data_IF_490686167518
#
_entry.id   IF_490686167518
#
_cell.length_a   1.000
_cell.length_b   1.000
_cell.length_c   1.000
_cell.angle_alpha   90.00
_cell.angle_beta   90.00
_cell.angle_gamma   90.00
#
_symmetry.space_group_name_H-M   'P 1'
#
loop_
_entity.id
_entity.type
_entity.pdbx_description
1 polymer ?
2 polymer ?
3 non-polymer ?
4 non-polymer ?
5 non-polymer ?
6 non-polymer ?
7 non-polymer ?
8 non-polymer ?
9 water ?
#
# COMPACT_ATOMS: atom_id res chain seq x y z
N UNK A 1 -8.37 -18.04 -24.78
CA UNK A 1 -7.64 -17.23 -23.74
C UNK A 1 -7.97 -17.71 -22.30
N UNK A 2 -6.96 -17.63 -21.44
CA UNK A 2 -7.06 -18.09 -20.07
C UNK A 2 -6.30 -17.06 -19.22
N UNK A 3 -6.83 -16.79 -18.04
CA UNK A 3 -6.31 -15.68 -17.23
C UNK A 3 -4.87 -15.83 -16.69
N UNK A 4 -4.38 -17.08 -16.65
CA UNK A 4 -3.07 -17.39 -16.10
C UNK A 4 -1.93 -16.91 -17.02
N UNK A 5 -2.19 -16.88 -18.34
CA UNK A 5 -1.20 -16.49 -19.33
C UNK A 5 -1.42 -15.06 -19.80
N UNK A 6 -0.45 -14.20 -19.57
CA UNK A 6 -0.49 -12.85 -20.09
C UNK A 6 -1.77 -12.13 -19.55
N UNK A 7 -2.28 -12.60 -18.40
CA UNK A 7 -3.45 -12.00 -17.73
C UNK A 7 -4.73 -12.12 -18.62
N UNK A 8 -4.77 -13.17 -19.46
CA UNK A 8 -5.89 -13.33 -20.41
C UNK A 8 -5.99 -12.25 -21.47
N UNK A 9 -4.96 -11.45 -21.63
CA UNK A 9 -4.93 -10.28 -22.47
C UNK A 9 -5.63 -9.02 -21.84
N UNK A 10 -6.12 -9.19 -20.60
CA UNK A 10 -6.87 -8.13 -19.93
C UNK A 10 -5.93 -7.03 -19.45
N UNK A 11 -6.38 -5.83 -19.52
CA UNK A 11 -5.60 -4.73 -18.92
C UNK A 11 -5.61 -4.83 -17.41
N UNK A 12 -6.71 -5.21 -16.81
CA UNK A 12 -6.89 -5.20 -15.36
C UNK A 12 -7.29 -6.62 -14.99
N UNK A 13 -8.52 -6.91 -14.65
CA UNK A 13 -8.88 -8.12 -13.99
C UNK A 13 -9.43 -9.13 -14.99
N UNK A 14 -9.24 -10.40 -14.73
CA UNK A 14 -9.61 -11.50 -15.71
C UNK A 14 -10.35 -12.56 -14.99
N UNK A 15 -11.46 -13.08 -15.58
CA UNK A 15 -12.26 -14.22 -15.01
C UNK A 15 -12.36 -15.27 -16.09
N UNK A 16 -12.10 -16.52 -15.71
CA UNK A 16 -12.30 -17.66 -16.64
C UNK A 16 -13.73 -18.15 -16.46
N UNK A 17 -14.33 -18.60 -17.57
CA UNK A 17 -15.69 -19.10 -17.60
C UNK A 17 -15.67 -20.47 -18.33
N UNK A 18 -16.71 -21.28 -18.11
CA UNK A 18 -16.70 -22.66 -18.65
C UNK A 18 -16.68 -22.62 -20.19
N UNK A 19 -15.70 -23.30 -20.78
CA UNK A 19 -15.51 -23.33 -22.24
C UNK A 19 -14.24 -22.57 -22.56
N UNK A 20 -14.01 -22.24 -23.83
CA UNK A 20 -12.90 -21.35 -24.16
C UNK A 20 -13.37 -19.90 -23.88
N UNK A 21 -14.01 -19.61 -22.72
CA UNK A 21 -14.51 -18.22 -22.44
C UNK A 21 -13.68 -17.46 -21.38
N UNK A 22 -13.52 -16.17 -21.57
CA UNK A 22 -12.77 -15.32 -20.65
C UNK A 22 -13.52 -14.02 -20.57
N UNK A 23 -13.60 -13.36 -19.39
CA UNK A 23 -14.19 -12.04 -19.38
C UNK A 23 -13.21 -11.14 -18.62
N UNK A 24 -12.88 -10.03 -19.21
CA UNK A 24 -12.07 -9.02 -18.47
C UNK A 24 -12.96 -8.10 -17.75
N UNK A 25 -12.44 -7.52 -16.64
CA UNK A 25 -13.22 -6.56 -15.88
C UNK A 25 -12.29 -5.39 -15.47
N UNK A 26 -12.89 -4.34 -15.01
CA UNK A 26 -12.12 -3.14 -14.63
C UNK A 26 -12.52 -2.78 -13.21
N UNK A 27 -11.58 -2.11 -12.55
CA UNK A 27 -11.82 -1.60 -11.19
C UNK A 27 -12.89 -0.54 -11.25
N UNK A 28 -13.53 -0.28 -10.10
CA UNK A 28 -14.39 0.88 -9.95
C UNK A 28 -13.68 2.14 -10.43
N UNK A 29 -14.39 3.01 -11.15
CA UNK A 29 -13.86 4.14 -11.71
C UNK A 29 -13.29 4.01 -13.14
N UNK A 30 -13.52 2.81 -13.65
CA UNK A 30 -13.09 2.49 -15.07
C UNK A 30 -14.27 1.72 -15.69
N UNK A 31 -14.23 1.75 -17.04
CA UNK A 31 -15.18 0.93 -17.83
C UNK A 31 -14.37 0.19 -18.87
N UNK A 32 -14.92 -0.94 -19.28
CA UNK A 32 -14.28 -1.84 -20.29
C UNK A 32 -14.66 -1.40 -21.71
N UNK A 33 -13.64 -1.23 -22.53
CA UNK A 33 -13.87 -0.85 -23.93
C UNK A 33 -14.40 -2.10 -24.72
N UNK A 34 -14.80 -1.73 -25.92
CA UNK A 34 -15.37 -2.76 -26.84
C UNK A 34 -14.38 -3.76 -27.32
N UNK A 35 -13.08 -3.56 -27.17
CA UNK A 35 -12.09 -4.57 -27.37
C UNK A 35 -12.20 -5.73 -26.40
N UNK A 36 -12.92 -5.52 -25.27
CA UNK A 36 -13.08 -6.49 -24.25
C UNK A 36 -11.90 -6.67 -23.29
N UNK A 37 -10.90 -5.82 -23.44
CA UNK A 37 -9.67 -5.95 -22.63
C UNK A 37 -9.29 -4.65 -21.98
N UNK A 38 -9.48 -3.53 -22.63
CA UNK A 38 -8.95 -2.22 -22.20
C UNK A 38 -9.90 -1.57 -21.21
N UNK A 39 -9.30 -0.83 -20.22
CA UNK A 39 -10.14 -0.15 -19.23
C UNK A 39 -9.90 1.34 -19.39
N UNK A 40 -10.93 2.17 -19.34
CA UNK A 40 -10.77 3.57 -19.44
C UNK A 40 -11.44 4.28 -18.24
N UNK A 41 -10.75 5.34 -17.73
CA UNK A 41 -11.39 5.98 -16.59
C UNK A 41 -12.78 6.54 -16.86
N UNK A 42 -13.63 6.55 -15.86
CA UNK A 42 -14.94 7.12 -15.92
C UNK A 42 -15.15 8.25 -14.92
N UNK A 43 -14.10 8.47 -14.16
CA UNK A 43 -14.09 9.54 -13.11
C UNK A 43 -12.83 10.35 -13.28
N UNK A 44 -12.78 11.49 -12.55
CA UNK A 44 -11.72 12.40 -12.69
C UNK A 44 -10.38 11.85 -12.04
N UNK A 45 -10.54 11.14 -10.93
CA UNK A 45 -9.41 10.64 -10.13
C UNK A 45 -9.51 9.19 -9.90
N UNK A 46 -9.43 8.39 -10.99
CA UNK A 46 -9.41 6.97 -10.85
C UNK A 46 -8.22 6.45 -10.02
N UNK A 47 -8.38 5.31 -9.40
CA UNK A 47 -7.28 4.75 -8.63
C UNK A 47 -6.07 4.48 -9.47
N UNK A 48 -4.85 4.61 -8.90
CA UNK A 48 -3.66 4.10 -9.54
C UNK A 48 -3.18 4.91 -10.75
N UNK A 49 -3.69 6.10 -10.94
CA UNK A 49 -3.22 7.07 -11.92
C UNK A 49 -2.74 8.33 -11.25
N UNK A 50 -1.70 8.92 -11.81
CA UNK A 50 -1.04 10.11 -11.27
C UNK A 50 -1.47 11.32 -12.04
N UNK A 51 -2.41 12.15 -11.57
CA UNK A 51 -2.96 13.26 -12.33
C UNK A 51 -1.90 14.18 -12.96
N UNK A 52 -0.84 14.55 -12.27
CA UNK A 52 0.10 15.48 -12.91
C UNK A 52 0.84 14.84 -14.07
N UNK A 53 1.00 13.54 -14.07
CA UNK A 53 1.63 12.82 -15.17
C UNK A 53 0.64 12.55 -16.30
N UNK A 54 -0.62 12.25 -15.99
CA UNK A 54 -1.65 11.98 -17.00
C UNK A 54 -1.97 13.27 -17.76
N UNK A 55 -1.86 14.41 -17.11
CA UNK A 55 -2.01 15.73 -17.76
C UNK A 55 -0.77 16.12 -18.62
N UNK A 56 0.43 15.80 -18.14
CA UNK A 56 1.69 15.98 -18.90
C UNK A 56 1.70 15.28 -20.29
N UNK A 57 1.00 14.13 -20.41
CA UNK A 57 0.98 13.33 -21.65
C UNK A 57 -0.32 13.43 -22.49
N UNK A 58 -1.38 14.02 -21.95
CA UNK A 58 -2.67 14.16 -22.66
C UNK A 58 -2.56 15.04 -23.91
N UNK B 1 13.69 5.90 3.77
CA UNK B 1 14.17 5.36 2.50
C UNK B 1 15.69 5.67 2.37
N UNK B 2 16.46 4.64 2.13
CA UNK B 2 17.94 4.78 1.88
C UNK B 2 18.24 4.72 0.42
N UNK B 3 18.95 5.72 -0.11
CA UNK B 3 19.44 5.64 -1.45
C UNK B 3 18.38 5.87 -2.52
N UNK B 4 17.28 6.50 -2.13
CA UNK B 4 16.26 6.81 -3.13
C UNK B 4 16.36 8.25 -3.58
N UNK B 5 15.23 8.84 -3.94
CA UNK B 5 15.11 10.19 -4.37
C UNK B 5 13.85 10.86 -3.88
N UNK B 6 13.80 12.14 -3.88
CA UNK B 6 12.55 12.85 -3.52
C UNK B 6 11.48 12.45 -4.55
N UNK B 7 10.32 12.03 -4.03
CA UNK B 7 9.18 11.77 -4.93
C UNK B 7 8.67 13.12 -5.32
N UNK B 8 8.69 13.51 -6.64
CA UNK B 8 8.20 14.80 -7.00
C UNK B 8 6.76 15.03 -6.49
N UNK B 9 6.50 16.18 -5.95
CA UNK B 9 5.25 16.47 -5.28
C UNK B 9 4.08 16.08 -6.20
N UNK B 10 3.14 15.30 -5.70
CA UNK B 10 1.99 14.83 -6.52
C UNK B 10 2.24 13.55 -7.22
N UNK B 11 3.46 13.00 -7.26
CA UNK B 11 3.70 11.74 -7.89
C UNK B 11 3.55 10.48 -7.06
N UNK B 12 3.33 10.69 -5.76
CA UNK B 12 3.03 9.62 -4.85
C UNK B 12 1.70 9.96 -4.11
N UNK B 13 0.60 10.16 -4.83
CA UNK B 13 -0.56 10.84 -4.29
C UNK B 13 -1.42 9.97 -3.30
N UNK B 14 -1.11 8.70 -3.26
CA UNK B 14 -1.67 7.72 -2.37
C UNK B 14 -0.97 7.62 -1.04
N UNK B 15 0.24 8.25 -0.94
CA UNK B 15 1.01 8.08 0.33
C UNK B 15 0.29 8.83 1.44
N UNK B 16 0.24 8.15 2.59
CA UNK B 16 -0.38 8.67 3.82
C UNK B 16 0.76 8.84 4.87
N UNK B 17 0.67 9.94 5.62
CA UNK B 17 1.47 10.11 6.88
C UNK B 17 0.55 9.95 8.03
N UNK B 18 0.92 9.07 8.97
CA UNK B 18 0.21 8.87 10.24
C UNK B 18 0.95 9.57 11.38
N UNK B 19 0.20 10.36 12.09
CA UNK B 19 0.71 11.17 13.26
C UNK B 19 -0.01 10.71 14.51
N UNK B 20 0.78 10.74 15.63
CA UNK B 20 0.18 10.50 16.96
C UNK B 20 0.68 11.63 17.90
N UNK B 21 -0.27 12.32 18.51
CA UNK B 21 0.03 13.71 19.10
C UNK B 21 0.99 14.76 18.28
N UNK B 22 0.74 14.82 17.01
CA UNK B 22 1.55 15.50 16.04
C UNK B 22 2.89 14.91 15.57
N UNK B 23 3.31 13.81 16.16
CA UNK B 23 4.56 13.18 15.88
C UNK B 23 4.42 12.10 14.80
N UNK B 24 5.40 12.04 13.95
CA UNK B 24 5.41 11.01 12.92
C UNK B 24 5.39 9.65 13.49
N UNK B 25 4.45 8.80 13.07
CA UNK B 25 4.33 7.43 13.47
C UNK B 25 4.79 6.47 12.39
N UNK B 26 4.11 6.55 11.21
CA UNK B 26 4.24 5.54 10.20
C UNK B 26 3.66 6.11 8.94
N UNK B 27 3.86 5.34 7.85
CA UNK B 27 3.17 5.62 6.60
C UNK B 27 1.91 4.84 6.46
N UNK B 28 1.26 5.04 5.29
CA UNK B 28 0.08 4.25 4.93
C UNK B 28 -0.18 4.52 3.47
N UNK B 29 -1.23 3.82 2.98
CA UNK B 29 -1.64 3.90 1.58
C UNK B 29 -3.12 4.17 1.52
N UNK B 30 -3.55 5.16 0.82
CA UNK B 30 -4.98 5.44 0.57
C UNK B 30 -5.44 4.44 -0.53
N UNK B 31 -6.53 3.72 -0.22
CA UNK B 31 -7.13 2.84 -1.25
C UNK B 31 -8.52 3.23 -1.58
N UNK B 32 -9.17 4.13 -0.90
CA UNK B 32 -10.34 4.84 -1.45
C UNK B 32 -10.56 5.99 -0.47
N UNK B 33 -11.65 6.75 -0.58
CA UNK B 33 -11.67 8.01 0.11
C UNK B 33 -11.72 7.99 1.61
N UNK B 34 -12.12 6.85 2.20
CA UNK B 34 -12.15 6.69 3.66
C UNK B 34 -11.28 5.59 4.19
N UNK B 35 -10.52 4.90 3.34
CA UNK B 35 -9.78 3.71 3.77
C UNK B 35 -8.29 3.82 3.47
N UNK B 36 -7.50 3.52 4.51
CA UNK B 36 -6.03 3.52 4.46
C UNK B 36 -5.51 2.20 4.91
N UNK B 37 -4.52 1.65 4.20
CA UNK B 37 -3.87 0.45 4.61
C UNK B 37 -2.52 0.81 5.20
N UNK B 38 -2.21 0.23 6.36
CA UNK B 38 -0.91 0.47 7.00
C UNK B 38 -0.42 -0.85 7.60
N UNK B 39 0.58 -0.80 8.49
CA UNK B 39 1.15 -1.96 9.14
C UNK B 39 0.64 -2.09 10.55
N UNK B 40 0.20 -3.28 10.94
CA UNK B 40 -0.27 -3.51 12.29
C UNK B 40 0.75 -3.10 13.37
N UNK B 41 2.05 -3.32 13.10
CA UNK B 41 3.06 -3.13 14.17
C UNK B 41 3.15 -1.67 14.52
N UNK B 42 2.69 -0.73 13.71
CA UNK B 42 2.65 0.68 13.99
C UNK B 42 1.81 1.06 15.20
N UNK B 43 0.89 0.15 15.62
CA UNK B 43 -0.13 0.49 16.58
C UNK B 43 0.08 -0.21 17.92
N UNK B 44 1.20 -0.88 18.08
CA UNK B 44 1.41 -1.68 19.35
C UNK B 44 1.46 -0.79 20.59
N UNK B 45 1.88 0.45 20.46
CA UNK B 45 2.16 1.28 21.67
C UNK B 45 1.27 2.49 21.73
N UNK B 46 0.10 2.47 21.09
CA UNK B 46 -0.77 3.60 21.09
C UNK B 46 -1.50 3.64 22.45
N UNK B 47 -1.38 4.77 23.12
CA UNK B 47 -1.94 4.94 24.46
C UNK B 47 -3.34 5.50 24.27
N UNK B 48 -3.40 6.57 23.48
CA UNK B 48 -4.67 7.29 23.20
C UNK B 48 -5.08 7.16 21.72
N UNK B 49 -5.86 6.12 21.49
CA UNK B 49 -6.34 5.77 20.17
C UNK B 49 -7.07 6.90 19.47
N UNK B 50 -7.43 7.94 20.22
CA UNK B 50 -8.27 9.03 19.72
C UNK B 50 -7.48 10.22 19.23
N UNK B 51 -6.11 10.16 19.26
CA UNK B 51 -5.24 11.19 18.79
C UNK B 51 -4.38 10.75 17.54
N UNK B 52 -4.91 9.80 16.80
CA UNK B 52 -4.25 9.30 15.57
C UNK B 52 -4.81 10.07 14.39
N UNK B 53 -3.92 10.67 13.61
CA UNK B 53 -4.33 11.49 12.48
C UNK B 53 -3.66 10.95 11.22
N UNK B 54 -4.44 10.88 10.12
CA UNK B 54 -3.87 10.58 8.82
C UNK B 54 -3.80 11.82 7.94
N UNK B 55 -2.68 12.08 7.28
CA UNK B 55 -2.51 13.21 6.43
C UNK B 55 -2.28 12.70 4.99
N UNK B 56 -3.11 13.24 4.09
CA UNK B 56 -3.01 13.00 2.67
C UNK B 56 -2.48 14.24 2.01
N UNK B 57 -1.87 14.10 0.83
CA UNK B 57 -1.38 15.24 0.11
C UNK B 57 -0.12 15.87 0.70
N UNK B 58 0.48 15.15 1.64
CA UNK B 58 1.72 15.68 2.27
C UNK B 58 2.89 15.45 1.34
N UNK B 59 3.92 16.33 1.48
CA UNK B 59 5.10 16.27 0.69
C UNK B 59 6.34 16.71 1.52
N UNK B 60 6.33 17.99 1.84
CA UNK B 60 7.47 18.59 2.62
C UNK B 60 6.93 18.90 3.97
N UNK B 61 7.41 18.14 4.96
CA UNK B 61 6.97 18.29 6.36
C UNK B 61 7.33 19.66 6.99
N UNK B 62 8.18 20.37 6.35
CA UNK B 62 8.55 21.71 6.88
C UNK B 62 7.55 22.81 6.61
N UNK B 63 6.60 22.61 5.69
CA UNK B 63 5.80 23.70 5.21
C UNK B 63 4.37 23.24 5.05
N UNK B 64 3.48 24.17 5.05
CA UNK B 64 2.08 23.97 4.70
C UNK B 64 1.88 24.62 3.39
N UNK B 65 1.46 23.86 2.37
CA UNK B 65 1.20 24.42 1.06
C UNK B 65 -0.29 24.41 0.65
N UNK B 66 -1.19 23.88 1.47
CA UNK B 66 -2.58 23.86 1.17
C UNK B 66 -3.13 22.63 0.47
N UNK B 67 -2.26 21.74 0.05
CA UNK B 67 -2.70 20.46 -0.60
C UNK B 67 -2.92 19.40 0.45
N UNK B 68 -2.44 19.56 1.70
CA UNK B 68 -2.62 18.55 2.71
C UNK B 68 -4.01 18.48 3.14
N UNK B 69 -4.44 17.26 3.52
CA UNK B 69 -5.76 17.03 4.09
C UNK B 69 -5.55 16.09 5.27
N UNK B 70 -5.99 16.52 6.44
CA UNK B 70 -5.86 15.76 7.67
C UNK B 70 -7.20 15.18 8.06
N UNK B 71 -7.21 13.94 8.55
CA UNK B 71 -8.40 13.29 9.06
C UNK B 71 -8.11 12.52 10.33
N UNK B 72 -9.03 12.52 11.24
CA UNK B 72 -8.93 11.60 12.35
C UNK B 72 -9.14 10.20 11.90
N UNK B 73 -8.40 9.29 12.53
CA UNK B 73 -8.57 7.85 12.31
C UNK B 73 -9.67 7.39 13.21
N UNK B 74 -10.78 6.92 12.67
CA UNK B 74 -11.95 6.44 13.43
C UNK B 74 -11.82 4.98 13.84
N UNK B 75 -11.16 4.15 13.06
CA UNK B 75 -11.10 2.66 13.37
C UNK B 75 -9.76 2.23 12.88
N UNK B 76 -9.11 1.35 13.66
CA UNK B 76 -7.88 0.63 13.27
C UNK B 76 -8.23 -0.82 13.34
N UNK B 77 -8.23 -1.49 12.24
CA UNK B 77 -8.67 -2.89 12.16
C UNK B 77 -7.46 -3.76 11.90
N UNK B 78 -7.22 -4.76 12.78
CA UNK B 78 -6.05 -5.62 12.71
C UNK B 78 -6.49 -7.09 12.65
N UNK B 79 -5.83 -7.91 11.84
CA UNK B 79 -6.21 -9.35 11.75
C UNK B 79 -5.98 -10.03 13.08
N UNK B 80 -6.90 -10.95 13.41
CA UNK B 80 -6.79 -11.75 14.64
C UNK B 80 -5.48 -12.52 14.78
N UNK B 81 -4.88 -12.83 13.68
CA UNK B 81 -3.63 -13.57 13.61
C UNK B 81 -2.37 -12.76 13.97
N UNK B 82 -2.44 -11.42 13.91
CA UNK B 82 -1.31 -10.58 14.29
C UNK B 82 -1.11 -10.64 15.80
N UNK B 83 0.15 -10.85 16.18
CA UNK B 83 0.53 -10.82 17.59
C UNK B 83 1.50 -9.68 17.87
N UNK B 84 1.15 -8.76 18.72
CA UNK B 84 2.06 -7.67 19.06
C UNK B 84 3.42 -8.16 19.48
N UNK B 85 4.43 -7.47 18.98
CA UNK B 85 5.81 -7.83 19.30
C UNK B 85 6.39 -8.83 18.38
N UNK B 86 5.65 -9.25 17.32
CA UNK B 86 6.12 -10.17 16.34
C UNK B 86 5.87 -9.55 14.92
N UNK B 87 6.30 -10.24 13.89
CA UNK B 87 6.36 -9.63 12.52
C UNK B 87 5.27 -10.13 11.60
N UNK B 88 4.68 -11.29 11.84
CA UNK B 88 3.78 -11.87 10.86
C UNK B 88 2.43 -11.12 10.83
N UNK B 89 1.77 -11.24 9.71
CA UNK B 89 0.41 -10.59 9.55
C UNK B 89 0.40 -9.09 9.79
N UNK B 90 1.40 -8.43 9.22
CA UNK B 90 1.66 -7.04 9.56
C UNK B 90 0.86 -6.09 8.65
N UNK B 91 -0.44 -6.02 8.96
CA UNK B 91 -1.39 -5.20 8.18
C UNK B 91 -2.46 -4.64 9.08
N UNK B 92 -2.85 -3.40 8.79
CA UNK B 92 -3.92 -2.71 9.45
C UNK B 92 -4.77 -2.01 8.41
N UNK B 93 -6.11 -1.97 8.61
CA UNK B 93 -7.02 -1.24 7.76
C UNK B 93 -7.57 -0.13 8.62
N UNK B 94 -7.41 1.13 8.21
CA UNK B 94 -7.83 2.29 8.89
C UNK B 94 -8.97 2.98 8.24
N UNK B 95 -10.04 3.25 9.01
CA UNK B 95 -11.17 3.99 8.52
C UNK B 95 -11.01 5.45 8.96
N UNK B 96 -11.10 6.40 8.03
CA UNK B 96 -11.03 7.80 8.36
C UNK B 96 -12.40 8.31 8.85
N UNK B 97 -12.39 9.36 9.66
CA UNK B 97 -13.65 9.86 10.22
C UNK B 97 -14.51 10.54 9.20
N UNK B 98 -13.88 11.11 8.17
CA UNK B 98 -14.55 11.78 7.05
C UNK B 98 -13.73 11.47 5.84
N UNK B 99 -14.35 11.33 4.67
CA UNK B 99 -13.57 11.09 3.48
C UNK B 99 -12.57 12.20 3.19
N UNK B 100 -11.42 11.85 2.58
CA UNK B 100 -10.60 12.84 1.93
C UNK B 100 -11.27 13.22 0.61
N UNK B 101 -10.92 14.36 0.07
CA UNK B 101 -11.41 14.86 -1.24
C UNK B 101 -10.31 14.54 -2.19
N UNK B 102 -10.65 13.82 -3.26
CA UNK B 102 -9.68 13.49 -4.24
C UNK B 102 -9.34 14.73 -5.07
N UNK B 103 -8.07 14.91 -5.32
CA UNK B 103 -7.50 16.11 -5.96
C UNK B 103 -6.28 15.61 -6.77
N UNK B 104 -5.60 16.55 -7.48
CA UNK B 104 -4.40 16.15 -8.15
C UNK B 104 -3.29 15.56 -7.20
N UNK B 105 -3.40 15.95 -5.92
CA UNK B 105 -2.40 15.52 -4.94
C UNK B 105 -2.87 14.46 -4.00
N UNK B 106 -4.12 13.99 -4.15
CA UNK B 106 -4.72 12.98 -3.23
C UNK B 106 -5.53 12.01 -4.13
N UNK B 107 -5.00 10.83 -4.29
CA UNK B 107 -5.57 9.80 -5.20
C UNK B 107 -5.35 8.48 -4.57
N UNK B 108 -6.34 7.53 -4.57
CA UNK B 108 -6.09 6.22 -4.05
C UNK B 108 -5.25 5.32 -4.96
N UNK B 109 -4.49 4.41 -4.38
CA UNK B 109 -3.86 3.35 -5.10
C UNK B 109 -4.85 2.24 -5.24
N UNK B 110 -4.85 1.55 -6.39
CA UNK B 110 -5.81 0.46 -6.55
C UNK B 110 -5.48 -0.77 -5.73
N UNK B 111 -6.42 -1.26 -4.99
CA UNK B 111 -6.34 -2.53 -4.31
C UNK B 111 -6.71 -3.61 -5.35
N UNK B 112 -5.76 -4.42 -5.77
CA UNK B 112 -6.06 -5.37 -6.89
C UNK B 112 -6.89 -6.49 -6.40
N UNK B 113 -7.55 -7.18 -7.38
CA UNK B 113 -8.05 -8.51 -7.07
C UNK B 113 -6.94 -9.52 -6.76
N UNK B 114 -7.26 -10.50 -5.93
CA UNK B 114 -6.26 -11.49 -5.51
C UNK B 114 -5.65 -12.23 -6.68
N UNK B 115 -6.50 -12.81 -7.52
CA UNK B 115 -5.93 -13.55 -8.69
C UNK B 115 -5.00 -12.77 -9.54
N UNK B 116 -5.41 -11.57 -9.88
CA UNK B 116 -4.59 -10.65 -10.63
C UNK B 116 -3.23 -10.39 -9.94
N UNK B 117 -3.33 -10.13 -8.63
CA UNK B 117 -2.11 -9.86 -7.88
C UNK B 117 -1.12 -11.01 -7.78
N UNK B 118 -1.68 -12.20 -7.61
CA UNK B 118 -0.88 -13.43 -7.51
C UNK B 118 -0.30 -13.93 -8.83
N UNK B 119 -1.08 -13.82 -9.86
CA UNK B 119 -0.69 -14.38 -11.15
C UNK B 119 0.04 -13.38 -12.01
N UNK B 120 -0.17 -12.05 -11.81
CA UNK B 120 0.38 -11.09 -12.65
C UNK B 120 1.33 -10.12 -11.93
N UNK B 121 0.75 -9.41 -10.93
CA UNK B 121 1.56 -8.38 -10.29
C UNK B 121 2.77 -8.95 -9.54
N UNK B 122 2.64 -10.15 -8.98
CA UNK B 122 3.73 -10.77 -8.25
C UNK B 122 4.94 -11.01 -9.09
N UNK B 123 4.78 -11.02 -10.40
CA UNK B 123 5.93 -11.18 -11.35
C UNK B 123 6.43 -9.96 -12.02
N UNK B 124 5.89 -8.76 -11.68
CA UNK B 124 6.45 -7.58 -12.12
C UNK B 124 7.70 -7.35 -11.23
N UNK B 125 8.87 -7.18 -11.85
CA UNK B 125 10.09 -7.23 -11.07
C UNK B 125 10.26 -6.05 -10.10
N UNK B 126 10.05 -4.86 -10.60
CA UNK B 126 10.35 -3.63 -9.82
C UNK B 126 9.04 -2.98 -9.41
N UNK B 127 9.06 -2.44 -8.17
CA UNK B 127 7.95 -1.69 -7.65
C UNK B 127 8.51 -0.54 -6.80
N UNK B 128 7.68 0.45 -6.51
CA UNK B 128 8.10 1.66 -5.75
C UNK B 128 7.70 1.54 -4.30
N UNK B 129 8.65 1.94 -3.43
CA UNK B 129 8.41 2.04 -1.98
C UNK B 129 8.72 3.44 -1.57
N UNK B 130 7.97 3.98 -0.63
CA UNK B 130 8.05 5.41 -0.36
C UNK B 130 7.83 5.69 1.13
N UNK B 131 8.32 6.84 1.58
CA UNK B 131 8.06 7.25 2.94
C UNK B 131 8.96 8.39 3.40
N UNK B 132 8.66 8.84 4.60
CA UNK B 132 9.45 9.87 5.32
C UNK B 132 10.31 9.20 6.36
N UNK B 133 10.67 7.96 6.25
CA UNK B 133 11.50 7.29 7.19
C UNK B 133 12.95 7.73 7.11
N UNK B 134 13.71 6.99 7.91
CA UNK B 134 15.17 7.28 7.98
C UNK B 134 15.83 7.17 6.62
N UNK B 135 16.70 8.17 6.35
CA UNK B 135 17.50 8.24 5.15
C UNK B 135 18.72 7.34 5.16
N UNK B 136 19.08 6.91 6.35
CA UNK B 136 20.24 6.00 6.63
C UNK B 136 19.88 5.18 7.83
N UNK B 137 20.47 4.02 7.95
CA UNK B 137 20.38 3.27 9.17
C UNK B 137 21.00 4.11 10.34
N UNK B 138 20.30 4.19 11.45
CA UNK B 138 20.71 5.06 12.59
C UNK B 138 20.79 6.52 12.22
N UNK B 139 20.04 6.96 11.22
CA UNK B 139 20.05 8.31 10.78
C UNK B 139 18.72 9.07 10.93
N UNK B 140 18.73 10.33 10.56
CA UNK B 140 17.56 11.27 10.65
C UNK B 140 16.50 10.83 9.54
N UNK B 141 15.28 11.11 9.93
CA UNK B 141 14.16 10.90 8.94
C UNK B 141 14.12 12.01 7.97
N UNK B 142 13.44 11.77 6.82
CA UNK B 142 13.31 12.70 5.78
C UNK B 142 12.30 13.78 5.92
N UNK B 143 12.57 15.01 5.49
CA UNK B 143 11.59 16.08 5.52
C UNK B 143 10.70 16.05 4.22
N UNK B 144 11.25 15.60 3.13
CA UNK B 144 10.47 15.45 1.86
C UNK B 144 10.27 14.01 1.63
N UNK B 145 9.09 13.67 1.04
CA UNK B 145 8.76 12.29 0.78
C UNK B 145 9.75 11.67 -0.20
N UNK B 146 10.23 10.49 0.15
CA UNK B 146 11.22 9.78 -0.63
C UNK B 146 10.62 8.57 -1.31
N UNK B 147 11.23 8.16 -2.43
CA UNK B 147 10.77 7.01 -3.17
C UNK B 147 11.91 6.21 -3.74
N UNK B 148 11.74 4.92 -3.84
CA UNK B 148 12.78 4.00 -4.30
C UNK B 148 12.21 2.89 -5.11
N UNK B 149 12.82 2.55 -6.27
CA UNK B 149 12.41 1.39 -7.02
C UNK B 149 13.17 0.18 -6.52
N UNK B 150 12.49 -0.88 -6.13
CA UNK B 150 13.11 -2.09 -5.59
C UNK B 150 12.62 -3.32 -6.32
N UNK B 151 13.49 -4.33 -6.49
CA UNK B 151 13.05 -5.54 -7.16
C UNK B 151 12.64 -6.55 -6.16
N UNK B 152 11.68 -7.38 -6.52
CA UNK B 152 11.08 -8.35 -5.66
C UNK B 152 11.79 -9.68 -5.84
N UNK B 153 11.91 -10.43 -4.77
CA UNK B 153 12.55 -11.77 -4.80
C UNK B 153 11.50 -12.83 -4.53
N UNK B 154 11.59 -14.00 -5.18
CA UNK B 154 10.89 -15.16 -4.63
C UNK B 154 11.47 -15.53 -3.29
N UNK B 155 10.66 -16.03 -2.37
CA UNK B 155 11.07 -16.22 -1.00
C UNK B 155 12.25 -17.24 -0.87
N UNK B 156 12.17 -18.31 -1.62
CA UNK B 156 13.30 -19.27 -1.63
C UNK B 156 14.60 -18.57 -1.96
N UNK B 157 14.57 -17.64 -2.91
CA UNK B 157 15.75 -16.87 -3.27
C UNK B 157 16.16 -15.88 -2.21
N UNK B 158 15.20 -15.32 -1.47
CA UNK B 158 15.53 -14.37 -0.44
C UNK B 158 16.28 -15.11 0.66
N UNK B 159 15.74 -16.25 1.04
CA UNK B 159 16.30 -17.10 2.09
C UNK B 159 17.71 -17.59 1.71
N UNK B 160 17.87 -18.07 0.48
CA UNK B 160 19.17 -18.49 -0.11
C UNK B 160 20.18 -17.32 -0.10
N UNK B 161 19.76 -16.16 -0.61
CA UNK B 161 20.63 -14.97 -0.63
C UNK B 161 20.91 -14.29 0.72
N UNK B 162 20.13 -14.57 1.76
CA UNK B 162 20.26 -13.82 3.01
C UNK B 162 21.19 -14.50 4.01
N UNK B 163 22.00 -13.68 4.71
CA UNK B 163 23.05 -14.16 5.63
C UNK B 163 23.81 -12.98 6.26
N UNK B 168 16.28 -14.05 14.39
CA UNK B 168 16.03 -13.93 12.96
C UNK B 168 14.61 -14.44 12.62
N UNK B 169 13.69 -13.54 12.17
CA UNK B 169 12.40 -14.08 11.72
C UNK B 169 12.45 -14.84 10.36
N UNK B 170 11.59 -15.85 10.24
CA UNK B 170 11.31 -16.50 8.96
C UNK B 170 10.62 -15.44 8.08
N UNK B 171 10.67 -15.71 6.81
CA UNK B 171 9.85 -15.03 5.83
C UNK B 171 8.68 -15.98 5.62
N UNK B 172 7.48 -15.57 6.05
CA UNK B 172 6.31 -16.40 5.90
C UNK B 172 5.58 -16.17 4.56
N UNK B 173 4.51 -16.94 4.32
CA UNK B 173 3.68 -16.77 3.16
C UNK B 173 2.89 -15.44 3.16
N UNK B 174 2.98 -14.72 4.26
CA UNK B 174 2.30 -13.40 4.42
C UNK B 174 3.28 -12.29 4.21
N UNK B 175 4.47 -12.60 3.67
CA UNK B 175 5.52 -11.66 3.47
C UNK B 175 6.18 -11.89 2.13
N UNK B 176 6.93 -10.89 1.65
CA UNK B 176 7.89 -11.08 0.58
C UNK B 176 9.07 -10.17 0.79
N UNK B 177 10.24 -10.54 0.21
CA UNK B 177 11.40 -9.67 0.20
C UNK B 177 11.52 -8.84 -1.03
N UNK B 178 12.09 -7.62 -0.90
CA UNK B 178 12.40 -6.80 -1.98
C UNK B 178 13.53 -5.89 -1.61
N UNK B 179 14.33 -5.52 -2.60
CA UNK B 179 15.40 -4.60 -2.39
C UNK B 179 16.73 -5.15 -2.91
N UNK B 180 17.76 -4.68 -2.22
CA UNK B 180 19.13 -4.93 -2.60
C UNK B 180 19.88 -5.44 -1.36
N UNK B 181 20.84 -6.33 -1.59
CA UNK B 181 21.64 -6.91 -0.50
C UNK B 181 23.04 -6.24 -0.39
N UNK B 182 23.30 -5.15 -1.10
CA UNK B 182 24.67 -4.55 -1.09
C UNK B 182 24.80 -3.34 -0.18
N UNK B 183 23.79 -3.06 0.65
CA UNK B 183 23.84 -1.92 1.56
C UNK B 183 23.58 -0.55 0.94
N UNK B 184 23.12 -0.53 -0.30
CA UNK B 184 23.06 0.72 -0.98
C UNK B 184 21.71 1.42 -0.91
N UNK B 185 20.65 0.62 -0.94
CA UNK B 185 19.28 1.13 -1.22
C UNK B 185 18.29 0.24 -0.52
N UNK B 186 17.35 0.83 0.23
CA UNK B 186 16.43 0.08 1.02
C UNK B 186 15.29 0.97 1.54
N UNK B 187 14.26 0.31 2.09
CA UNK B 187 13.35 0.98 2.98
C UNK B 187 14.00 1.01 4.36
N UNK B 188 13.44 1.77 5.27
CA UNK B 188 14.01 1.82 6.64
C UNK B 188 12.98 2.10 7.65
N UNK B 189 13.40 2.05 8.92
CA UNK B 189 12.56 2.50 10.00
C UNK B 189 11.91 3.84 9.74
N UNK B 190 10.63 4.00 10.04
CA UNK B 190 9.90 5.17 9.72
C UNK B 190 9.12 5.09 8.42
N UNK B 191 9.50 4.19 7.58
CA UNK B 191 8.77 3.98 6.31
C UNK B 191 7.67 2.94 6.57
N UNK B 192 7.66 2.22 7.68
CA UNK B 192 6.68 1.23 8.01
C UNK B 192 5.27 1.70 7.71
N UNK B 193 4.52 0.77 7.10
CA UNK B 193 3.11 1.06 6.79
C UNK B 193 2.90 1.65 5.41
N UNK B 194 3.95 2.18 4.75
CA UNK B 194 3.81 2.75 3.49
C UNK B 194 3.66 1.73 2.34
N UNK B 195 3.42 2.30 1.17
CA UNK B 195 3.13 1.43 0.04
C UNK B 195 4.35 0.82 -0.62
N UNK B 196 4.13 -0.38 -1.10
CA UNK B 196 4.95 -1.01 -2.19
C UNK B 196 3.94 -1.13 -3.36
N UNK B 197 4.17 -0.27 -4.31
CA UNK B 197 3.22 -0.04 -5.44
C UNK B 197 3.79 -0.57 -6.72
N UNK B 198 2.93 -1.29 -7.47
CA UNK B 198 3.39 -2.03 -8.64
C UNK B 198 2.64 -1.53 -9.86
N UNK B 199 3.38 -1.21 -10.91
CA UNK B 199 2.78 -0.72 -12.16
C UNK B 199 2.47 -1.88 -13.13
N UNK B 200 1.26 -1.84 -13.69
CA UNK B 200 0.95 -2.81 -14.77
C UNK B 200 0.03 -2.13 -15.75
N UNK B 201 0.51 -2.05 -17.00
CA UNK B 201 -0.27 -1.49 -18.10
C UNK B 201 -1.02 -0.21 -17.79
N UNK B 202 -0.27 0.77 -17.22
CA UNK B 202 -0.66 2.14 -17.11
C UNK B 202 -1.30 2.52 -15.75
N UNK B 203 -1.41 1.50 -14.90
CA UNK B 203 -2.11 1.67 -13.57
C UNK B 203 -1.25 1.08 -12.49
N UNK B 204 -1.30 1.74 -11.29
CA UNK B 204 -0.53 1.27 -10.15
C UNK B 204 -1.44 0.62 -9.11
N UNK B 205 -0.89 -0.40 -8.48
CA UNK B 205 -1.58 -1.25 -7.57
C UNK B 205 -0.84 -1.48 -6.25
N UNK B 206 -1.60 -1.72 -5.17
CA UNK B 206 -0.97 -2.05 -3.89
C UNK B 206 -0.62 -3.51 -3.84
N UNK B 207 0.69 -3.78 -3.76
CA UNK B 207 1.17 -5.17 -3.57
C UNK B 207 1.90 -5.46 -2.28
N UNK B 208 2.43 -4.42 -1.59
CA UNK B 208 3.05 -4.69 -0.31
C UNK B 208 2.90 -3.51 0.65
N UNK B 209 3.16 -3.79 1.92
CA UNK B 209 3.27 -2.78 2.98
C UNK B 209 4.69 -2.85 3.54
N UNK B 210 5.35 -1.70 3.64
CA UNK B 210 6.69 -1.70 4.29
C UNK B 210 6.54 -2.25 5.69
N UNK B 211 7.28 -3.31 6.03
CA UNK B 211 7.05 -4.00 7.29
C UNK B 211 8.30 -4.07 8.21
N UNK B 212 9.36 -4.71 7.73
CA UNK B 212 10.54 -4.89 8.65
C UNK B 212 11.78 -5.22 7.82
N UNK B 213 12.88 -5.35 8.60
CA UNK B 213 14.14 -5.77 7.96
C UNK B 213 15.14 -5.87 9.11
N UNK B 214 16.28 -6.45 8.79
CA UNK B 214 17.43 -6.51 9.74
C UNK B 214 18.23 -5.26 9.51
N UNK B 215 18.13 -4.32 10.44
CA UNK B 215 18.65 -3.01 10.23
C UNK B 215 18.00 -2.42 8.98
N UNK B 216 18.71 -1.52 8.31
CA UNK B 216 18.39 -0.96 6.97
C UNK B 216 19.57 -0.87 6.11
N UNK B 217 19.47 -1.22 4.87
CA UNK B 217 20.53 -1.21 3.92
C UNK B 217 21.73 -1.99 4.51
N UNK B 218 21.40 -3.12 5.09
CA UNK B 218 22.36 -4.03 5.77
C UNK B 218 22.84 -5.00 4.76
N UNK B 219 24.17 -5.11 4.64
CA UNK B 219 24.72 -6.03 3.63
C UNK B 219 24.27 -7.48 3.90
N UNK B 220 23.86 -8.17 2.85
CA UNK B 220 23.29 -9.50 2.95
C UNK B 220 21.85 -9.67 3.40
N UNK B 221 21.12 -8.55 3.47
CA UNK B 221 19.72 -8.61 3.91
C UNK B 221 18.86 -7.69 3.06
N UNK B 222 17.58 -8.07 2.99
CA UNK B 222 16.63 -7.36 2.12
C UNK B 222 15.51 -6.81 3.03
N UNK B 223 14.81 -5.84 2.48
CA UNK B 223 13.58 -5.38 3.16
C UNK B 223 12.47 -6.40 3.02
N UNK B 224 11.63 -6.47 4.03
CA UNK B 224 10.52 -7.39 4.11
C UNK B 224 9.20 -6.60 4.09
N UNK B 225 8.25 -7.10 3.27
CA UNK B 225 6.97 -6.42 2.97
C UNK B 225 5.82 -7.35 3.26
N UNK B 226 4.71 -6.84 3.76
CA UNK B 226 3.51 -7.63 3.91
C UNK B 226 2.94 -7.96 2.56
N UNK B 227 2.60 -9.24 2.37
CA UNK B 227 2.12 -9.71 1.06
C UNK B 227 0.62 -9.46 0.99
N UNK B 228 0.31 -8.28 0.42
CA UNK B 228 -1.06 -7.79 0.49
C UNK B 228 -2.09 -8.71 -0.22
N UNK B 229 -1.62 -9.42 -1.21
CA UNK B 229 -2.51 -10.38 -1.93
C UNK B 229 -3.17 -11.38 -0.99
N UNK B 230 -2.58 -11.71 0.14
CA UNK B 230 -3.17 -12.65 1.08
C UNK B 230 -4.39 -12.09 1.80
N UNK B 231 -4.50 -10.74 1.79
CA UNK B 231 -5.46 -10.02 2.57
C UNK B 231 -6.56 -9.31 1.75
N UNK B 232 -6.62 -9.54 0.42
CA UNK B 232 -7.57 -8.79 -0.38
C UNK B 232 -9.01 -9.05 0.07
N UNK B 233 -9.42 -10.32 0.19
CA UNK B 233 -10.77 -10.65 0.62
C UNK B 233 -11.10 -10.19 2.03
N UNK B 234 -10.10 -10.22 2.92
CA UNK B 234 -10.27 -9.76 4.25
C UNK B 234 -10.56 -8.22 4.27
N UNK B 235 -9.75 -7.51 3.48
CA UNK B 235 -9.91 -6.07 3.39
C UNK B 235 -11.25 -5.70 2.76
N UNK B 236 -11.61 -6.39 1.66
CA UNK B 236 -12.82 -6.06 0.97
C UNK B 236 -14.06 -6.31 1.83
N UNK B 237 -14.06 -7.38 2.58
CA UNK B 237 -15.21 -7.63 3.46
C UNK B 237 -15.34 -6.55 4.51
N UNK B 238 -14.20 -6.15 5.13
CA UNK B 238 -14.25 -5.09 6.10
C UNK B 238 -14.74 -3.77 5.56
N UNK B 239 -14.37 -3.43 4.32
CA UNK B 239 -14.78 -2.18 3.74
C UNK B 239 -16.27 -2.12 3.44
N UNK B 240 -16.87 -3.27 3.34
CA UNK B 240 -18.35 -3.39 3.21
C UNK B 240 -19.09 -3.42 4.53
N UNK B 241 -18.39 -3.44 5.64
CA UNK B 241 -19.02 -3.55 6.97
C UNK B 241 -19.32 -2.25 7.62
N UNK B 242 -20.36 -2.22 8.45
CA UNK B 242 -20.54 -1.04 9.28
C UNK B 242 -19.52 -0.76 10.31
N UNK B 243 -19.17 0.46 10.64
CA UNK B 243 -18.28 0.76 11.74
C UNK B 243 -18.82 0.29 13.09
N UNK B 244 -17.89 0.02 14.03
CA UNK B 244 -18.20 -0.42 15.41
C UNK B 244 -17.57 0.56 16.37
N UNK B 245 -18.20 0.83 17.53
CA UNK B 245 -17.68 1.75 18.45
C UNK B 245 -16.33 1.21 18.93
N UNK B 246 -15.46 2.11 19.34
CA UNK B 246 -14.11 1.78 19.79
C UNK B 246 -13.07 1.68 18.66
N UNK B 247 -12.02 2.45 18.78
CA UNK B 247 -11.08 2.62 17.64
C UNK B 247 -10.48 1.28 17.17
N UNK B 248 -9.96 0.51 18.10
CA UNK B 248 -9.29 -0.69 17.71
C UNK B 248 -10.30 -1.81 17.52
N UNK B 249 -10.21 -2.54 16.43
CA UNK B 249 -11.00 -3.72 16.16
C UNK B 249 -10.11 -4.83 15.71
N UNK B 250 -10.19 -5.99 16.37
CA UNK B 250 -9.56 -7.15 15.88
C UNK B 250 -10.55 -7.99 15.15
N UNK B 251 -10.25 -8.30 13.91
CA UNK B 251 -11.19 -8.96 12.97
C UNK B 251 -10.63 -10.30 12.57
N UNK B 252 -11.45 -11.37 12.55
CA UNK B 252 -10.92 -12.63 12.23
C UNK B 252 -10.24 -12.72 10.90
N UNK B 253 -9.15 -13.45 10.88
CA UNK B 253 -8.45 -13.78 9.67
C UNK B 253 -8.21 -15.30 9.63
N UNK B 254 -8.45 -15.96 8.51
CA UNK B 254 -8.99 -15.43 7.28
C UNK B 254 -10.41 -14.81 7.34
X LIG C 1 0.45 7.25 -14.08
X LIG C 1 -0.82 7.84 -14.18
X LIG C 1 0.38 5.90 -14.78
X LIG C 1 -0.39 5.00 -13.97
X LIG C 1 1.82 5.49 -14.95
X LIG C 1 2.59 6.42 -14.16
X LIG D 1 -16.12 -4.14 -16.31
X LIG D 1 -15.73 -4.26 -15.00
X LIG D 1 -16.54 -2.71 -16.47
X LIG D 1 -17.26 -2.11 -15.36
X LIG D 1 -17.45 -2.83 -17.66
X LIG D 1 -17.47 -1.57 -18.24
X LIG E 1 3.59 20.11 3.62
X LIG F 1 -11.63 3.94 21.81
X LIG G 1 7.16 -16.58 -3.68
X LIG G 1 6.15 -15.86 -4.50
X LIG G 1 6.54 -17.57 -2.78
X LIG G 1 8.12 -17.23 -4.64
X LIG G 1 7.93 -15.72 -2.76
X LIG H 1 9.32 1.62 12.67
X LIG H 1 9.07 3.04 12.72
X LIG H 1 8.17 0.80 13.05
X LIG H 1 10.45 1.27 13.57
X LIG H 1 9.66 1.40 11.22
X LIG I 1 -21.91 -5.79 8.94
X LIG I 1 -22.02 -4.30 8.82
X LIG I 1 -23.13 -6.26 9.72
X LIG I 1 -21.92 -6.36 7.59
X LIG I 1 -20.73 -6.15 9.77
X LIG J 1 16.07 -12.86 6.05
X LIG J 1 15.72 -13.65 7.20
X LIG J 1 15.75 -11.37 6.24
X LIG J 1 16.74 -10.70 7.00
X LIG J 1 15.71 -10.72 4.89
X LIG J 1 16.96 -10.50 4.20
X LIG K 1 6.31 8.06 -11.41
X LIG K 1 5.54 6.89 -11.49
X LIG K 1 6.17 8.49 -9.97
X LIG K 1 5.40 7.52 -9.24
X LIG K 1 7.47 8.73 -9.21
X LIG K 1 7.35 8.19 -7.86
X LIG L 1 14.50 -2.55 7.57
X LIG L 1 14.42 -2.38 6.29
X LIG L 1 8.45 -4.61 15.27
X LIG L 1 13.32 -2.06 8.17
X LIG L 1 8.26 -3.70 17.64
X LIG L 1 11.19 -2.48 11.84
X LIG L 1 12.89 -1.99 9.46
X LIG L 1 9.36 -3.65 14.91
X LIG L 1 7.91 -5.06 13.01
X LIG L 1 10.54 -2.26 13.19
X LIG L 1 8.81 -4.06 12.62
X LIG L 1 9.00 -6.25 17.18
X LIG L 1 8.32 -4.83 16.67
X LIG L 1 13.25 -1.78 5.95
X LIG L 1 12.54 -1.58 7.11
X LIG L 1 7.72 -5.39 14.36
X LIG L 1 7.08 -2.83 17.33
X LIG L 1 8.59 -6.29 18.57
X LIG L 1 8.70 -7.35 16.34
X LIG L 1 9.58 -3.36 13.57
X LIG L 1 11.08 -1.41 11.00
X LIG L 1 11.61 -1.46 9.71
X LIG L 1 11.70 -3.58 11.58
X LIG L 1 7.25 -1.64 17.13
X LIG L 1 15.33 -2.75 5.30
X LIG L 1 11.30 -0.98 7.39
X LIG L 1 10.83 -6.13 17.08
X LIG L 1 5.85 -3.34 17.22
X LIG L 1 10.85 -0.95 8.65
X LIG L 1 6.96 -5.95 11.86
X LIG M 1 2.23 -18.33 9.87
X LIG M 1 0.79 -18.80 10.19
X LIG M 1 2.56 -17.96 8.63
X LIG M 1 0.81 -19.48 11.46
X LIG M 1 -0.14 -17.71 10.26
X LIG M 1 0.34 -19.66 9.14
X LIG M 1 3.19 -18.70 10.59
#
# INVERSE_FOLDING_TARGET
LICVNENGGCEQYCSDHTGTKRSCRCHEGYSLLADGVSCTPTVEYPCGKIPILEKRNASKPQGR
IVGGKVCPKGECPWQVLLLVNGAQLCGGTLINTIWVVSAAHCFDKIKNWRNLIAVLGEHDLSEHDGDEQSRRVAQVIIPSTYVPGTTNHDIALLRLHQPVVLTDHVVPLCLPERTFSERTLAFVRFSLVSGWGQLLDRGATALELMVLNVPRLMTQDCLQQSRKVGDSPNITEYMFCAGYSDGSKDSCKGDSGGPHATHYRGTWYLTGIVSWGQGCATVGHFGVYTRVSQYIEWLQKLMRSEPRPGVLLRAPFP
GOL C1 O1 C2 O2 C3 O3
GOL C1 O1 C2 O2 C3 O3
CA CA
CL CL
SO4 S O1 O2 O3 O4
SO4 S O1 O2 O3 O4
SO4 S O1 O2 O3 O4
GOL C1 O1 C2 O2 C3 O3
GOL C1 O1 C2 O2 C3 O3
7LR N3 C4 C6 C7 C8 C10 C13 C17 C20 C22 C26 S1 N2 N5 C9 C11 C12 O14 O15 C16 N18 C19 O21 O23 N24 C25 C27 N28 C29 CL1
TFA C1 C2 O F1 F2 F3 OXT
#
